data_IF_158471504245
#
_entry.id   IF_158471504245
#
_cell.length_a   1.000
_cell.length_b   1.000
_cell.length_c   1.000
_cell.angle_alpha   90.00
_cell.angle_beta   90.00
_cell.angle_gamma   90.00
#
_symmetry.space_group_name_H-M   'P 1'
#
loop_
_entity.id
_entity.type
_entity.pdbx_description
1 polymer ?
#
# COMPACT_ATOMS: atom_id res chain seq x y z
N UNK A 1 -9.44 28.38 105.12
CA UNK A 1 -9.48 27.09 104.46
C UNK A 1 -9.84 26.91 103.39
N UNK A 2 -11.85 26.95 103.09
CA UNK A 2 -12.13 26.48 101.86
C UNK A 2 -12.01 27.19 100.86
N UNK A 3 -11.87 28.42 101.18
CA UNK A 3 -11.76 29.34 99.89
C UNK A 3 -9.86 29.72 99.05
N UNK A 4 -9.33 28.91 99.88
CA UNK A 4 -8.06 28.68 99.86
C UNK A 4 -7.78 27.16 98.96
N UNK A 5 -8.72 26.17 99.03
CA UNK A 5 -8.96 25.06 98.45
C UNK A 5 -9.36 25.09 97.21
N UNK A 6 -10.87 26.29 97.39
CA UNK A 6 -11.40 26.13 95.98
C UNK A 6 -10.55 27.11 94.62
N UNK A 7 -9.64 27.96 95.62
CA UNK A 7 -8.78 28.72 94.59
C UNK A 7 -7.86 28.07 94.28
N UNK A 8 -7.38 27.16 94.76
CA UNK A 8 -6.20 26.07 94.37
C UNK A 8 -6.54 24.67 93.11
N UNK A 9 -8.23 24.37 93.63
CA UNK A 9 -8.89 23.38 92.40
C UNK A 9 -9.16 24.67 91.08
N UNK A 10 -9.13 25.59 90.91
CA UNK A 10 -9.55 26.77 89.90
C UNK A 10 -8.56 26.49 89.15
N UNK A 11 -7.23 26.80 89.56
CA UNK A 11 -6.40 26.63 88.94
C UNK A 11 -5.60 25.93 88.41
N UNK A 12 -6.43 24.66 89.08
CA UNK A 12 -5.33 23.35 88.19
C UNK A 12 -6.26 23.04 87.17
N UNK A 13 -7.61 23.92 87.07
CA UNK A 13 -8.59 23.20 86.17
C UNK A 13 -8.36 23.76 84.93
N UNK A 14 -8.06 25.03 85.42
CA UNK A 14 -7.71 25.82 84.63
C UNK A 14 -6.82 25.85 83.65
N UNK A 15 -5.76 25.32 84.02
CA UNK A 15 -4.08 25.01 83.87
C UNK A 15 -4.34 23.65 82.92
N UNK A 16 -5.20 22.46 83.04
CA UNK A 16 -5.58 21.49 82.74
C UNK A 16 -6.77 22.01 81.40
N UNK A 17 -6.87 22.77 81.44
CA UNK A 17 -8.76 22.78 80.48
C UNK A 17 -7.33 23.59 79.25
N UNK A 18 -6.30 24.56 79.36
CA UNK A 18 -5.46 25.49 78.48
C UNK A 18 -4.78 23.97 78.20
N UNK A 19 -3.79 22.94 78.73
CA UNK A 19 -2.97 21.94 78.15
C UNK A 19 -4.00 21.70 77.46
N UNK A 20 -5.39 21.25 77.72
CA UNK A 20 -6.14 20.30 76.46
C UNK A 20 -6.83 21.23 75.43
N UNK A 21 -6.75 22.51 75.61
CA UNK A 21 -7.54 23.16 74.32
C UNK A 21 -6.21 22.99 73.29
N UNK A 22 -5.06 23.86 74.21
CA UNK A 22 -3.47 23.99 73.40
C UNK A 22 -3.34 22.32 72.15
N UNK A 23 -3.71 21.40 73.16
CA UNK A 23 -2.96 19.76 72.52
C UNK A 23 -4.01 19.98 71.22
N UNK A 24 -5.75 19.86 71.57
CA UNK A 24 -6.67 19.76 70.21
C UNK A 24 -6.29 21.20 68.68
N UNK A 25 -5.84 22.16 69.37
CA UNK A 25 -5.29 23.07 68.06
C UNK A 25 -4.50 22.98 67.37
N UNK A 26 -3.28 21.92 67.96
CA UNK A 26 -2.22 21.53 67.76
C UNK A 26 -2.52 20.40 66.45
N UNK A 27 -3.73 19.53 67.17
CA UNK A 27 -4.01 18.34 66.75
C UNK A 27 -5.13 18.71 65.71
N UNK A 28 -5.51 19.54 65.65
CA UNK A 28 -6.56 20.65 64.30
C UNK A 28 -5.86 20.95 63.69
N UNK A 29 -5.04 21.45 63.78
CA UNK A 29 -3.65 22.36 62.55
C UNK A 29 -2.76 20.98 61.94
N UNK A 30 -2.68 20.10 62.64
CA UNK A 30 -1.80 18.90 61.75
C UNK A 30 -2.95 17.99 61.04
N UNK A 31 -4.15 17.50 61.59
CA UNK A 31 -4.94 17.21 60.65
C UNK A 31 -5.47 18.08 59.14
N UNK A 32 -5.62 19.49 59.60
CA UNK A 32 -5.79 20.65 58.62
C UNK A 32 -4.86 20.31 57.41
N UNK A 33 -3.31 20.34 57.67
CA UNK A 33 -2.21 20.45 57.06
C UNK A 33 -2.41 19.07 56.20
N UNK A 34 -2.70 17.87 56.70
CA UNK A 34 -2.28 16.64 56.05
C UNK A 34 -3.67 16.56 55.30
N UNK A 35 -4.96 17.24 55.30
CA UNK A 35 -6.04 16.72 54.75
C UNK A 35 -5.66 17.93 53.34
N UNK A 36 -4.95 19.01 54.05
CA UNK A 36 -4.50 19.91 52.43
C UNK A 36 -3.80 19.45 51.36
N UNK A 37 -2.32 18.49 52.08
CA UNK A 37 -1.83 17.94 51.44
C UNK A 37 -1.86 16.57 50.78
N UNK A 38 -3.29 15.60 50.88
CA UNK A 38 -3.84 14.93 50.15
C UNK A 38 -4.77 15.47 49.11
N UNK A 39 -5.24 16.62 49.55
CA UNK A 39 -6.24 17.16 48.49
C UNK A 39 -5.09 17.58 47.08
N UNK A 40 -3.92 18.37 47.57
CA UNK A 40 -2.50 18.69 46.21
C UNK A 40 -2.70 17.55 46.04
N UNK A 41 -1.98 16.48 46.38
CA UNK A 41 -1.59 15.21 45.52
C UNK A 41 -3.21 14.80 44.91
N UNK A 42 -4.06 14.66 45.56
CA UNK A 42 -5.23 14.10 44.40
C UNK A 42 -5.62 15.29 43.29
N UNK A 43 -5.35 16.22 43.23
CA UNK A 43 -5.64 17.32 42.34
C UNK A 43 -4.23 17.27 41.33
N UNK A 44 -3.26 16.91 41.98
CA UNK A 44 -1.52 16.69 41.31
C UNK A 44 -2.34 15.06 40.29
N UNK A 45 -2.19 13.99 40.88
CA UNK A 45 -2.87 13.22 39.98
C UNK A 45 -3.88 13.11 39.40
N UNK A 46 -5.15 14.07 39.43
CA UNK A 46 -5.94 14.10 38.26
C UNK A 46 -5.41 14.51 37.03
N UNK A 47 -4.69 15.81 37.27
CA UNK A 47 -3.78 16.88 36.42
C UNK A 47 -3.00 15.31 35.41
N UNK A 48 -2.42 14.52 36.20
CA UNK A 48 -1.24 13.67 35.41
C UNK A 48 -2.23 12.50 34.61
N UNK A 49 -3.54 12.34 35.05
CA UNK A 49 -4.08 11.36 35.16
C UNK A 49 -5.14 12.21 33.46
N UNK A 50 -5.31 13.35 33.45
CA UNK A 50 -5.96 13.62 32.21
C UNK A 50 -4.95 14.44 31.30
N UNK A 51 -3.84 14.68 31.44
CA UNK A 51 -2.38 14.50 30.47
C UNK A 51 -2.35 13.16 29.61
N UNK A 52 -1.96 12.29 30.35
CA UNK A 52 -1.62 10.72 30.54
C UNK A 52 -3.00 10.06 29.21
N UNK A 53 -4.25 10.99 29.60
CA UNK A 53 -5.67 10.20 28.98
C UNK A 53 -5.06 10.91 27.13
N UNK A 54 -5.53 12.50 27.37
CA UNK A 54 -4.99 13.16 26.16
C UNK A 54 -3.70 12.76 24.96
N UNK A 55 -2.86 12.37 25.80
CA UNK A 55 -1.33 11.63 25.09
C UNK A 55 -1.85 10.34 24.48
N UNK A 56 -2.85 9.31 25.12
CA UNK A 56 -3.44 8.34 25.13
C UNK A 56 -4.11 8.17 23.77
N UNK A 57 -5.18 9.30 23.90
CA UNK A 57 -6.14 9.54 22.78
C UNK A 57 -5.30 10.07 21.54
N UNK A 58 -4.50 11.25 21.33
CA UNK A 58 -3.07 11.73 20.42
C UNK A 58 -2.50 10.17 19.57
N UNK A 59 -2.11 9.19 20.74
CA UNK A 59 -1.42 8.32 20.57
C UNK A 59 -2.55 7.52 19.23
N UNK A 60 -3.44 7.18 19.75
CA UNK A 60 -4.09 6.50 18.89
C UNK A 60 -5.05 7.29 17.60
N UNK A 61 -5.02 8.53 17.92
CA UNK A 61 -5.36 9.24 15.94
C UNK A 61 -4.58 9.13 15.07
N UNK A 62 -2.85 9.27 16.04
CA UNK A 62 -1.81 8.85 15.03
C UNK A 62 -1.83 7.44 14.52
N UNK A 63 -2.33 6.69 15.47
CA UNK A 63 -2.19 5.52 14.34
C UNK A 63 -2.71 5.02 13.52
N UNK A 64 -4.54 5.33 13.83
CA UNK A 64 -5.46 5.44 13.00
C UNK A 64 -5.02 6.47 11.86
N UNK A 65 -4.80 7.10 12.16
CA UNK A 65 -4.00 7.88 10.34
C UNK A 65 -2.86 6.95 9.62
N UNK A 66 -1.76 6.94 10.37
CA UNK A 66 -0.93 6.04 9.89
C UNK A 66 -1.19 4.44 9.54
N UNK A 67 -2.25 3.82 10.22
CA UNK A 67 -2.93 2.68 9.26
C UNK A 67 -3.62 3.10 8.04
N UNK A 68 -4.92 4.31 7.89
CA UNK A 68 -5.33 4.28 6.54
C UNK A 68 -4.16 4.84 5.71
N UNK A 69 -3.19 5.71 6.10
CA UNK A 69 -2.02 6.05 5.13
C UNK A 69 -1.52 4.30 4.58
N UNK A 70 -1.01 3.37 5.56
CA UNK A 70 -0.58 2.35 5.07
C UNK A 70 -1.54 1.49 4.37
N UNK A 71 -2.83 1.46 4.15
CA UNK A 71 -3.62 0.73 3.60
C UNK A 71 -3.99 1.51 2.37
N UNK A 72 -3.83 3.03 2.62
CA UNK A 72 -3.77 3.63 0.85
C UNK A 72 -2.80 3.36 -0.01
N UNK A 73 -1.72 3.15 1.00
CA UNK A 73 -0.41 2.73 0.00
C UNK A 73 -0.31 1.45 -0.38
N UNK A 74 -1.09 0.35 -0.24
CA UNK A 74 -1.26 -1.26 -0.21
C UNK A 74 -1.94 -1.07 -1.67
N UNK A 75 -3.07 -0.47 -1.46
CA UNK A 75 -4.11 -0.22 -2.40
C UNK A 75 -3.44 0.40 -4.03
N UNK A 76 -2.79 1.24 -3.68
CA UNK A 76 -1.84 2.38 -4.40
C UNK A 76 -0.79 1.08 -5.69
N UNK A 77 -0.63 0.70 -4.63
CA UNK A 77 0.58 -0.92 -5.08
C UNK A 77 0.05 -1.91 -5.72
N UNK A 78 -0.92 -2.19 -5.07
CA UNK A 78 -2.03 -3.08 -5.88
C UNK A 78 -2.35 -2.84 -7.36
N UNK A 79 -3.43 -1.49 -7.50
CA UNK A 79 -3.12 -0.87 -8.24
C UNK A 79 -1.83 -0.63 -9.88
N UNK A 80 -1.20 -0.35 -9.55
CA UNK A 80 0.19 0.05 -10.25
C UNK A 80 0.31 -1.52 -10.45
N UNK A 81 0.33 -2.43 -9.81
CA UNK A 81 0.65 -3.60 -10.14
C UNK A 81 -0.02 -4.32 -11.51
N UNK A 82 -1.32 -4.11 -10.98
CA UNK A 82 -2.35 -4.40 -12.25
C UNK A 82 -2.10 -3.61 -13.54
N UNK A 83 -2.13 -2.48 -13.58
CA UNK A 83 -1.34 -1.48 -14.63
C UNK A 83 -0.17 -2.15 -15.50
N UNK A 84 0.70 -2.72 -14.77
CA UNK A 84 1.72 -2.45 -14.81
C UNK A 84 1.94 -4.12 -15.88
N UNK A 85 1.09 -5.27 -15.50
CA UNK A 85 1.00 -6.44 -15.78
C UNK A 85 -0.03 -6.15 -17.24
N UNK A 86 -1.07 -5.21 -17.20
CA UNK A 86 -1.95 -5.08 -18.30
C UNK A 86 -0.93 -4.43 -19.17
N UNK A 87 -0.46 -3.72 -19.16
CA UNK A 87 0.57 -2.56 -20.18
C UNK A 87 1.58 -3.51 -20.52
N UNK A 88 2.50 -4.78 -19.95
CA UNK A 88 3.51 -5.54 -20.24
C UNK A 88 2.27 -6.53 -21.35
N UNK A 89 1.32 -7.02 -21.00
CA UNK A 89 0.42 -7.86 -22.00
C UNK A 89 0.24 -7.19 -23.22
N UNK A 90 -0.13 -5.83 -22.91
CA UNK A 90 -0.17 -5.21 -24.57
C UNK A 90 1.02 -5.14 -25.46
N UNK A 91 1.93 -4.56 -24.62
CA UNK A 91 3.07 -4.55 -25.49
C UNK A 91 4.34 -5.81 -25.97
N UNK A 92 3.72 -6.79 -25.15
CA UNK A 92 4.01 -8.75 -25.40
C UNK A 92 2.68 -9.06 -26.48
N UNK A 93 1.80 -8.81 -26.76
CA UNK A 93 1.14 -8.73 -28.16
C UNK A 93 1.06 -7.98 -29.10
N UNK A 94 1.16 -6.39 -28.94
CA UNK A 94 2.35 -6.10 -30.17
C UNK A 94 3.34 -6.29 -30.63
N UNK A 95 4.33 -7.16 -29.82
CA UNK A 95 5.12 -7.83 -30.17
C UNK A 95 5.28 -9.13 -31.14
N UNK A 96 4.13 -9.75 -30.67
CA UNK A 96 3.63 -11.01 -31.51
C UNK A 96 3.36 -11.01 -32.53
N UNK A 97 2.23 -10.06 -32.61
CA UNK A 97 1.54 -9.30 -33.98
C UNK A 97 2.52 -8.66 -34.72
N UNK A 98 3.46 -7.77 -34.26
CA UNK A 98 4.72 -7.30 -35.34
C UNK A 98 5.56 -8.12 -36.03
N UNK A 99 5.85 -9.13 -35.13
CA UNK A 99 6.82 -9.85 -35.39
C UNK A 99 6.05 -11.10 -36.58
N UNK A 100 4.80 -11.36 -36.44
CA UNK A 100 4.03 -11.82 -37.19
C UNK A 100 4.06 -11.47 -38.54
N UNK A 101 3.59 -10.08 -38.38
CA UNK A 101 2.99 -9.27 -39.67
C UNK A 101 4.99 -9.15 -40.26
N UNK A 102 5.77 -9.07 -39.94
CA UNK A 102 6.98 -9.33 -40.67
C UNK A 102 7.62 -10.38 -41.14
N UNK A 103 7.07 -11.32 -40.51
CA UNK A 103 7.20 -13.25 -41.05
C UNK A 103 5.92 -12.67 -42.39
N UNK A 104 4.94 -12.71 -42.84
CA UNK A 104 3.91 -12.53 -43.59
C UNK A 104 4.30 -11.56 -44.56
N UNK A 105 5.12 -10.27 -44.14
CA UNK A 105 5.62 -9.24 -45.29
C UNK A 105 6.57 -9.88 -46.14
N UNK A 106 7.34 -10.46 -45.03
CA UNK A 106 8.55 -11.32 -45.36
C UNK A 106 7.94 -12.53 -46.85
N UNK A 107 7.23 -13.59 -46.19
CA UNK A 107 6.90 -14.20 -47.06
C UNK A 107 6.52 -13.93 -48.37
N UNK A 108 5.45 -12.95 -48.30
CA UNK A 108 4.67 -12.58 -49.68
C UNK A 108 5.63 -12.08 -50.68
N UNK A 109 6.57 -11.01 -50.15
CA UNK A 109 7.77 -10.42 -50.91
C UNK A 109 8.44 -11.41 -51.44
N UNK A 110 8.89 -12.72 -51.01
CA UNK A 110 9.59 -13.57 -51.76
C UNK A 110 8.81 -14.39 -52.53
N UNK A 111 7.30 -14.92 -52.69
CA UNK A 111 6.25 -15.59 -53.06
C UNK A 111 6.37 -14.68 -54.64
N UNK A 112 6.14 -13.34 -54.36
CA UNK A 112 5.98 -12.22 -55.29
C UNK A 112 7.19 -12.02 -56.64
N UNK A 113 8.33 -11.83 -55.55
CA UNK A 113 9.29 -12.02 -56.28
C UNK A 113 9.52 -13.42 -57.23
N UNK A 114 9.31 -14.67 -56.78
CA UNK A 114 9.60 -16.49 -57.63
C UNK A 114 8.40 -15.91 -58.38
N UNK A 115 7.14 -15.77 -58.62
CA UNK A 115 6.23 -15.48 -59.49
C UNK A 115 6.50 -14.41 -60.73
N UNK A 116 7.47 -13.57 -60.47
CA UNK A 116 8.16 -13.01 -61.16
C UNK A 116 9.21 -13.08 -62.27
N UNK A 117 9.78 -14.06 -61.41
CA UNK A 117 11.12 -15.35 -62.28
C UNK A 117 10.38 -16.09 -63.01
N UNK A 118 9.21 -16.63 -61.99
CA UNK A 118 8.60 -17.73 -63.13
C UNK A 118 7.80 -17.31 -64.16
N UNK A 119 7.57 -16.01 -64.22
CA UNK A 119 7.07 -15.44 -65.52
C UNK A 119 7.56 -15.08 -66.38
N UNK A 120 9.07 -14.94 -65.95
CA UNK A 120 10.47 -14.14 -66.79
C UNK A 120 10.40 -15.50 -67.42
N UNK A 121 10.93 -16.79 -66.86
CA UNK A 121 10.86 -17.96 -67.57
C UNK A 121 10.28 -18.66 -68.29
N UNK A 122 8.97 -18.52 -68.29
CA UNK A 122 8.04 -18.92 -69.18
C UNK A 122 7.85 -17.85 -70.60
N UNK A 123 8.25 -16.56 -70.18
CA UNK A 123 8.61 -16.09 -71.52
C UNK A 123 9.09 -16.02 -72.56
N UNK A 124 11.02 -16.95 -72.15
CA UNK A 124 12.34 -17.32 -73.03
C UNK A 124 11.72 -18.93 -72.33
N UNK A 125 10.58 -19.57 -72.52
CA UNK A 125 10.70 -21.14 -72.45
C UNK A 125 11.52 -21.97 -73.01
N UNK A 126 11.91 -21.01 -74.65
CA UNK A 126 13.05 -22.25 -75.27
C UNK A 126 14.02 -22.10 -74.94
N UNK A 127 14.49 -21.94 -73.76
CA UNK A 127 15.83 -21.78 -73.81
C UNK A 127 16.23 -21.94 -72.34
N UNK A 128 14.81 -22.83 -71.97
CA UNK A 128 14.94 -24.25 -70.72
C UNK A 128 14.48 -25.23 -71.02
N UNK A 129 15.14 -26.31 -69.99
CA UNK A 129 14.20 -27.70 -69.80
C UNK A 129 12.75 -27.95 -69.04
N UNK A 130 11.66 -28.37 -69.82
CA UNK A 130 10.69 -28.30 -69.70
C UNK A 130 10.34 -28.75 -67.60
N UNK A 131 11.23 -29.94 -67.75
CA UNK A 131 11.24 -30.46 -66.37
C UNK A 131 11.76 -29.47 -64.85
N UNK A 132 12.46 -28.70 -65.67
CA UNK A 132 12.84 -27.89 -64.64
C UNK A 132 11.95 -26.22 -64.51
N UNK A 133 11.67 -26.08 -65.22
CA UNK A 133 10.23 -25.12 -65.35
C UNK A 133 9.16 -25.84 -64.62
N UNK A 134 8.18 -26.91 -64.70
CA UNK A 134 7.81 -27.30 -64.30
C UNK A 134 7.80 -27.56 -62.54
N UNK A 135 9.37 -27.74 -61.99
CA UNK A 135 9.95 -27.76 -60.94
C UNK A 135 9.97 -26.90 -59.85
N UNK A 136 10.40 -25.42 -60.86
CA UNK A 136 10.48 -23.99 -60.47
C UNK A 136 8.98 -23.45 -60.06
N UNK A 137 7.93 -24.27 -61.26
CA UNK A 137 6.53 -23.67 -60.90
C UNK A 137 6.37 -24.13 -59.19
N UNK A 138 6.58 -25.33 -59.30
CA UNK A 138 6.26 -26.03 -57.64
C UNK A 138 6.60 -25.40 -56.62
N UNK A 139 7.94 -25.22 -56.66
CA UNK A 139 9.15 -24.56 -55.47
C UNK A 139 7.97 -22.91 -55.30
N UNK A 140 7.20 -22.59 -56.26
CA UNK A 140 6.96 -21.08 -55.77
C UNK A 140 5.66 -21.55 -55.34
N UNK A 141 4.68 -22.28 -56.31
CA UNK A 141 3.39 -22.20 -55.30
C UNK A 141 3.81 -23.21 -53.93
N UNK A 142 4.52 -23.60 -53.63
CA UNK A 142 4.58 -23.75 -52.20
C UNK A 142 4.99 -22.81 -51.48
N UNK A 143 5.83 -22.04 -51.67
CA UNK A 143 6.05 -20.77 -50.79
C UNK A 143 5.10 -19.73 -50.80
N UNK A 144 4.05 -19.86 -51.81
CA UNK A 144 3.30 -18.89 -51.83
C UNK A 144 2.11 -19.49 -51.07
N UNK A 145 2.05 -20.68 -51.30
CA UNK A 145 1.11 -21.25 -50.11
C UNK A 145 1.81 -21.29 -48.23
N UNK A 146 2.65 -21.34 -48.16
CA UNK A 146 3.18 -20.99 -46.84
C UNK A 146 3.32 -19.56 -46.17
N UNK A 147 3.23 -18.52 -47.46
CA UNK A 147 2.80 -17.10 -47.44
C UNK A 147 1.34 -16.71 -47.10
N UNK A 148 0.61 -17.72 -47.56
CA UNK A 148 -0.96 -17.73 -47.65
C UNK A 148 -1.51 -18.25 -46.03
N UNK A 149 -1.08 -19.22 -45.77
CA UNK A 149 -0.97 -20.11 -44.43
C UNK A 149 -0.75 -19.13 -43.32
N UNK A 150 0.50 -18.60 -43.46
CA UNK A 150 1.29 -17.54 -42.12
C UNK A 150 0.45 -16.10 -42.27
N UNK A 151 0.09 -15.53 -43.15
CA UNK A 151 -1.28 -15.01 -43.47
C UNK A 151 -2.53 -15.30 -42.82
N UNK A 152 -2.94 -16.07 -42.84
CA UNK A 152 -4.23 -16.94 -42.14
C UNK A 152 -4.18 -16.85 -40.93
N UNK A 153 -2.66 -17.30 -40.43
CA UNK A 153 -2.90 -17.79 -38.70
C UNK A 153 -2.60 -16.47 -38.17
N UNK A 154 -2.23 -14.89 -39.03
CA UNK A 154 -1.97 -13.36 -38.51
C UNK A 154 -3.40 -13.53 -38.50
N UNK A 155 -4.33 -12.71 -39.75
CA UNK A 155 -5.94 -12.83 -39.45
C UNK A 155 -6.60 -13.58 -38.57
N UNK A 156 -6.25 -15.11 -37.74
CA UNK A 156 -6.75 -15.48 -36.74
C UNK A 156 -6.64 -14.68 -35.37
N UNK A 157 -5.01 -14.53 -35.33
CA UNK A 157 -4.69 -13.37 -34.05
C UNK A 157 -5.04 -12.56 -34.03
N UNK A 158 -5.34 -11.89 -34.92
CA UNK A 158 -5.92 -10.53 -35.08
C UNK A 158 -7.70 -10.11 -35.01
N UNK A 159 -8.14 -11.53 -35.04
CA UNK A 159 -9.47 -11.46 -34.51
C UNK A 159 -9.77 -12.02 -33.27
N UNK A 160 -9.10 -12.58 -32.50
CA UNK A 160 -9.62 -12.83 -30.91
C UNK A 160 -9.18 -11.58 -30.18
#
# INVERSE_FOLDING_TARGET
MVLAVLLVGALVAAGYLWRTTAAWEDHAAQWESEARGYAEEVAALQAELDGVTAELVAAREQLDTATARITDLADEKAQLGDENVASQQYLDYQRRVSEAAGVVATALGQCTAAQSQLIGYLEDRDAYDPADLDRFAADVEALCDEANDANAQLQQELAR
#
